data_IF_718285952143
#
_entry.id   IF_718285952143
#
_cell.length_a   1.000
_cell.length_b   1.000
_cell.length_c   1.000
_cell.angle_alpha   90.00
_cell.angle_beta   90.00
_cell.angle_gamma   90.00
#
_symmetry.space_group_name_H-M   'P 1'
#
loop_
_entity.id
_entity.type
_entity.pdbx_description
1 polymer ?
#
# COMPACT_ATOMS: atom_id res chain seq x y z
N UNK A 1 12.87 -3.63 0.43
CA UNK A 1 11.82 -2.51 -1.02
C UNK A 1 11.25 -3.97 -2.38
N UNK A 2 9.99 -4.08 -2.33
CA UNK A 2 9.49 -4.50 -3.02
C UNK A 2 9.67 -4.56 -4.75
N UNK A 3 9.61 -5.32 -5.26
CA UNK A 3 9.94 -5.89 -6.96
C UNK A 3 9.38 -4.59 -7.76
N UNK A 4 8.09 -4.47 -7.41
CA UNK A 4 7.46 -3.60 -8.20
C UNK A 4 7.64 -1.95 -8.12
N UNK A 5 8.39 -1.77 -7.44
CA UNK A 5 8.72 -0.60 -6.68
C UNK A 5 9.76 0.04 -7.80
N UNK A 6 10.10 0.43 -8.82
CA UNK A 6 11.22 0.89 -9.61
C UNK A 6 11.78 2.10 -9.81
N UNK A 7 12.83 2.63 -9.73
CA UNK A 7 13.51 3.91 -9.70
C UNK A 7 13.66 4.25 -10.59
N UNK A 8 13.60 5.64 -11.12
CA UNK A 8 13.06 6.58 -12.12
C UNK A 8 12.14 6.14 -13.31
N UNK A 9 12.07 6.14 -14.25
CA UNK A 9 10.84 5.81 -15.36
C UNK A 9 11.11 4.86 -16.29
N UNK A 10 12.22 4.03 -16.49
CA UNK A 10 12.40 2.72 -16.82
C UNK A 10 11.23 1.55 -16.81
N UNK A 11 11.21 1.05 -17.84
CA UNK A 11 10.45 -0.54 -17.61
C UNK A 11 11.57 -1.45 -17.00
N UNK A 12 11.04 -2.31 -16.11
CA UNK A 12 12.25 -3.64 -16.13
C UNK A 12 12.87 -4.31 -17.24
N UNK A 13 13.79 -4.63 -17.42
CA UNK A 13 14.61 -5.40 -18.04
C UNK A 13 14.14 -7.10 -17.73
N UNK A 14 13.35 -7.10 -19.14
CA UNK A 14 12.77 -8.70 -19.17
C UNK A 14 13.24 -9.51 -19.91
N UNK A 15 14.09 -10.70 -19.06
CA UNK A 15 14.75 -11.51 -20.11
C UNK A 15 13.36 -12.73 -20.47
N UNK A 16 14.37 -13.45 -21.10
CA UNK A 16 14.04 -14.76 -21.27
C UNK A 16 13.66 -16.22 -20.01
N UNK A 17 12.97 -16.64 -19.88
CA UNK A 17 12.74 -17.39 -18.81
C UNK A 17 14.35 -18.34 -19.26
N UNK A 18 14.95 -18.79 -18.27
CA UNK A 18 15.73 -20.26 -18.49
C UNK A 18 15.53 -21.38 -17.31
N UNK A 19 14.66 -21.24 -16.65
CA UNK A 19 14.58 -21.77 -15.12
C UNK A 19 13.34 -22.71 -14.68
N UNK A 20 11.88 -22.18 -15.98
CA UNK A 20 10.71 -22.55 -15.94
C UNK A 20 10.46 -22.98 -16.56
N UNK A 21 10.64 -22.46 -17.99
CA UNK A 21 10.02 -22.35 -19.49
C UNK A 21 10.89 -21.48 -20.61
N UNK A 22 10.74 -21.29 -21.77
CA UNK A 22 11.14 -20.50 -23.01
C UNK A 22 10.61 -19.43 -23.36
N UNK A 23 9.88 -18.90 -22.76
CA UNK A 23 8.97 -17.65 -22.75
C UNK A 23 9.36 -16.48 -21.84
N UNK A 24 8.82 -15.54 -22.32
CA UNK A 24 9.11 -14.31 -20.94
C UNK A 24 8.19 -14.17 -20.04
N UNK A 25 8.25 -13.65 -18.85
CA UNK A 25 7.47 -13.91 -17.60
C UNK A 25 7.15 -11.91 -17.19
N UNK A 26 5.98 -11.82 -16.79
CA UNK A 26 6.11 -10.20 -16.53
C UNK A 26 6.58 -10.58 -14.50
N UNK A 27 7.65 -9.49 -14.77
CA UNK A 27 7.88 -9.48 -13.19
C UNK A 27 7.06 -8.75 -11.87
N UNK A 28 6.16 -8.24 -12.65
CA UNK A 28 4.84 -7.68 -11.53
C UNK A 28 3.28 -8.99 -11.42
N UNK A 29 3.35 -9.69 -12.37
CA UNK A 29 2.09 -10.64 -12.38
C UNK A 29 2.97 -12.52 -12.06
N UNK A 30 2.15 -12.65 -11.70
CA UNK A 30 2.24 -14.51 -11.06
C UNK A 30 1.36 -15.26 -12.53
N UNK A 31 2.90 -16.37 -12.66
CA UNK A 31 2.42 -16.84 -13.96
C UNK A 31 0.23 -17.31 -14.15
N UNK A 32 -0.38 -17.57 -13.07
CA UNK A 32 -1.41 -18.03 -13.23
C UNK A 32 -2.29 -16.68 -13.29
N UNK A 33 -1.87 -15.34 -13.26
CA UNK A 33 -2.52 -13.89 -13.57
C UNK A 33 -2.04 -13.46 -14.91
N UNK A 34 -0.71 -13.89 -15.21
CA UNK A 34 -0.46 -13.55 -16.59
C UNK A 34 0.31 -14.84 -16.84
N UNK A 35 0.19 -15.46 -18.04
CA UNK A 35 1.05 -16.76 -18.28
C UNK A 35 2.27 -16.02 -19.40
N UNK A 36 3.36 -16.91 -18.99
CA UNK A 36 4.16 -16.65 -20.06
C UNK A 36 4.10 -16.86 -21.55
N UNK A 37 4.80 -15.54 -22.19
CA UNK A 37 4.03 -15.69 -23.67
C UNK A 37 5.09 -14.95 -24.55
N UNK A 38 5.36 -14.66 -25.91
CA UNK A 38 6.06 -13.99 -26.41
C UNK A 38 6.16 -12.51 -25.98
N UNK A 39 8.02 -12.45 -26.42
CA UNK A 39 8.36 -10.80 -26.08
C UNK A 39 6.99 -9.85 -26.08
N UNK A 40 6.65 -9.51 -27.92
CA UNK A 40 5.77 -8.74 -27.76
C UNK A 40 4.64 -8.38 -27.16
N UNK A 41 3.80 -9.51 -26.38
CA UNK A 41 3.22 -9.76 -26.08
C UNK A 41 3.04 -9.62 -24.66
N UNK A 42 4.52 -9.77 -23.69
CA UNK A 42 5.09 -9.25 -22.51
C UNK A 42 5.04 -7.62 -22.27
N UNK A 43 5.90 -7.10 -23.79
CA UNK A 43 6.30 -5.75 -23.77
C UNK A 43 4.89 -5.29 -23.69
N UNK A 44 3.06 -5.29 -24.45
CA UNK A 44 2.38 -4.42 -24.84
C UNK A 44 1.79 -4.51 -22.93
N UNK A 45 2.09 -5.92 -22.15
CA UNK A 45 1.33 -6.28 -21.24
C UNK A 45 2.41 -5.05 -20.32
N UNK A 46 3.67 -4.97 -20.03
CA UNK A 46 4.51 -4.36 -19.27
C UNK A 46 4.25 -2.74 -19.36
N UNK A 47 3.97 -2.40 -20.62
CA UNK A 47 3.56 -0.65 -20.74
C UNK A 47 2.44 -0.44 -20.12
N UNK A 48 0.84 -1.35 -20.39
CA UNK A 48 -0.01 -1.52 -19.12
C UNK A 48 -0.18 -1.72 -17.98
N UNK A 49 1.35 -2.25 -17.52
CA UNK A 49 1.82 -1.67 -15.91
C UNK A 49 2.05 -0.02 -15.44
N UNK A 50 2.94 0.26 -16.49
CA UNK A 50 3.60 1.32 -17.05
C UNK A 50 2.56 2.67 -17.03
N UNK A 51 1.83 2.67 -17.63
CA UNK A 51 0.55 3.83 -18.11
C UNK A 51 -0.38 3.74 -16.31
N UNK A 52 -0.42 2.83 -16.12
CA UNK A 52 -1.42 2.33 -14.67
C UNK A 52 -0.78 2.63 -13.48
N UNK A 53 0.96 2.83 -13.65
CA UNK A 53 1.48 2.98 -12.32
C UNK A 53 1.33 4.29 -11.49
N UNK A 54 1.66 4.78 -10.54
CA UNK A 54 1.80 5.51 -9.48
C UNK A 54 3.70 6.28 -9.62
N UNK A 55 3.45 7.62 -10.01
CA UNK A 55 4.92 8.30 -10.32
C UNK A 55 5.24 9.30 -8.62
N UNK A 56 6.23 8.75 -8.27
CA UNK A 56 6.15 9.27 -6.68
C UNK A 56 7.67 9.68 -6.05
N UNK A 57 7.87 10.63 -5.80
CA UNK A 57 9.42 11.66 -5.37
C UNK A 57 10.92 10.54 -6.01
N UNK A 58 10.72 10.43 -7.16
CA UNK A 58 11.41 9.55 -8.56
C UNK A 58 11.30 8.08 -8.52
N UNK A 59 10.61 7.55 -7.98
CA UNK A 59 10.02 5.86 -7.68
C UNK A 59 8.89 5.85 -8.88
N UNK A 60 8.93 4.89 -9.97
CA UNK A 60 7.51 4.33 -10.34
C UNK A 60 6.66 2.86 -9.84
N UNK A 61 5.92 3.38 -8.92
CA UNK A 61 5.09 2.30 -8.50
C UNK A 61 4.07 1.54 -9.68
N UNK A 62 4.07 0.51 -10.02
CA UNK A 62 3.37 -0.95 -10.83
C UNK A 62 2.72 -1.28 -9.56
N UNK A 63 1.76 -1.96 -9.99
CA UNK A 63 0.21 -2.55 -9.25
C UNK A 63 0.93 -3.93 -9.68
N UNK A 64 1.06 -4.81 -8.60
CA UNK A 64 1.17 -5.82 -8.20
C UNK A 64 0.41 -6.83 -8.19
N UNK A 65 0.41 -7.86 -8.67
CA UNK A 65 -0.79 -9.10 -9.09
C UNK A 65 0.28 -10.50 -8.79
N UNK A 66 1.34 -10.15 -7.87
CA UNK A 66 2.10 -11.46 -7.48
C UNK A 66 1.00 -11.82 -5.99
N UNK A 67 1.70 -12.88 -5.29
CA UNK A 67 1.00 -13.70 -4.54
C UNK A 67 1.29 -13.14 -2.95
N UNK A 68 1.78 -12.00 -3.29
CA UNK A 68 1.57 -10.92 -1.96
C UNK A 68 -0.39 -10.81 -1.14
N UNK A 69 -1.18 -10.56 -2.65
CA UNK A 69 -2.74 -10.74 -1.83
C UNK A 69 -3.33 -10.73 -2.91
N UNK A 70 -4.09 -11.50 -2.58
CA UNK A 70 -5.39 -12.14 -3.57
C UNK A 70 -6.10 -11.25 -4.72
N UNK A 71 -6.02 -9.67 -4.38
CA UNK A 71 -6.42 -8.56 -5.69
C UNK A 71 -5.36 -7.73 -5.57
N UNK A 72 -4.97 -7.50 -7.18
CA UNK A 72 -4.06 -6.66 -7.16
C UNK A 72 -4.22 -5.19 -6.83
N UNK A 73 -3.13 -4.80 -5.82
CA UNK A 73 -2.47 -3.89 -4.97
C UNK A 73 -0.81 -3.06 -5.32
N UNK A 74 -0.80 -1.87 -4.69
CA UNK A 74 0.33 -1.42 -4.42
C UNK A 74 0.90 -1.44 -3.48
N UNK A 75 2.35 -1.37 -3.38
CA UNK A 75 3.45 -1.55 -2.27
C UNK A 75 3.91 -0.56 -1.74
N UNK A 76 3.64 0.45 -0.50
CA UNK A 76 4.03 1.28 0.07
C UNK A 76 5.53 0.63 0.60
N UNK A 77 6.34 2.21 0.07
CA UNK A 77 7.74 1.51 0.66
C UNK A 77 8.09 2.30 1.68
N UNK A 78 6.93 3.26 2.83
CA UNK A 78 7.26 3.66 3.84
C UNK A 78 6.78 2.68 5.22
N UNK A 79 5.46 2.02 4.69
CA UNK A 79 5.17 0.84 5.43
C UNK A 79 4.51 -0.40 4.64
N UNK A 80 4.04 -1.19 5.19
CA UNK A 80 3.21 -2.38 4.65
C UNK A 80 2.07 -2.29 3.85
N UNK A 81 1.54 -1.15 4.21
CA UNK A 81 0.16 -1.50 3.52
C UNK A 81 -0.13 -1.55 2.00
N UNK A 82 -1.04 -2.14 1.58
CA UNK A 82 -1.23 -2.59 0.53
C UNK A 82 -1.92 -2.08 0.07
N UNK A 83 -3.11 -0.94 -0.86
CA UNK A 83 -3.91 0.17 -1.17
C UNK A 83 -4.05 -1.29 -2.66
N UNK A 84 -5.70 -1.54 -2.86
CA UNK A 84 -5.83 -1.54 -3.96
C UNK A 84 -6.45 -0.57 -4.91
N UNK A 85 -6.62 0.51 -4.74
CA UNK A 85 -7.17 1.22 -5.76
C UNK A 85 -6.16 2.11 -5.49
N UNK A 86 -5.86 3.14 -6.85
CA UNK A 86 -5.29 4.40 -7.31
C UNK A 86 -5.09 5.22 -6.50
N UNK A 87 -6.29 6.14 -6.36
CA UNK A 87 -7.08 6.99 -5.73
C UNK A 87 -6.50 6.62 -3.94
N UNK A 88 -6.94 5.57 -3.40
CA UNK A 88 -6.56 5.39 -1.59
C UNK A 88 -4.91 5.48 -1.91
N UNK A 89 -4.14 4.61 -2.47
CA UNK A 89 -2.89 4.68 -3.04
C UNK A 89 -1.96 6.05 -2.67
N UNK A 90 -2.79 7.37 -3.52
CA UNK A 90 -2.34 8.41 -3.55
C UNK A 90 -2.71 9.62 -2.54
N UNK A 91 -3.77 9.36 -1.80
CA UNK A 91 -4.08 9.67 -0.59
C UNK A 91 -3.32 9.10 0.51
N UNK A 92 -2.57 7.95 0.59
CA UNK A 92 -1.66 7.17 1.01
C UNK A 92 -0.53 7.71 1.11
N UNK A 93 -0.02 8.23 -0.17
CA UNK A 93 1.65 8.84 -0.12
C UNK A 93 1.62 9.95 0.17
N UNK A 94 0.51 10.76 0.26
CA UNK A 94 -0.01 12.31 0.51
C UNK A 94 0.60 12.28 2.57
N UNK A 95 -0.34 11.61 2.87
CA UNK A 95 -0.28 11.53 4.17
C UNK A 95 0.99 11.13 5.20
N UNK A 96 1.98 10.02 4.35
CA UNK A 96 3.47 10.38 4.77
C UNK A 96 4.50 10.97 4.14
N UNK A 97 4.29 11.69 3.30
CA UNK A 97 4.82 13.43 2.71
C UNK A 97 4.69 14.08 3.85
N UNK A 98 2.91 14.52 4.02
CA UNK A 98 3.19 15.84 5.14
C UNK A 98 3.70 15.20 6.36
N UNK A 99 4.01 14.12 6.96
CA UNK A 99 4.40 13.23 8.23
C UNK A 99 6.29 13.56 7.94
N UNK A 100 6.68 13.60 6.92
CA UNK A 100 8.60 13.45 6.56
C UNK A 100 8.38 14.24 6.28
N UNK A 101 7.78 15.79 5.72
CA UNK A 101 8.46 16.58 5.61
C UNK A 101 8.09 18.07 6.85
N UNK A 102 6.98 17.39 7.80
CA UNK A 102 7.20 18.39 8.97
C UNK A 102 8.47 18.19 9.78
N UNK A 103 9.41 17.82 9.74
CA UNK A 103 10.91 17.47 10.22
C UNK A 103 11.77 18.48 9.69
N UNK A 104 11.23 19.96 9.53
CA UNK A 104 12.58 20.94 9.32
C UNK A 104 13.35 20.68 10.23
N UNK A 105 14.91 20.54 10.09
CA UNK A 105 15.70 21.14 11.23
C UNK A 105 15.74 22.45 11.64
N UNK A 106 14.94 22.88 13.07
CA UNK A 106 15.20 23.75 13.59
C UNK A 106 16.24 23.93 13.93
N UNK A 107 17.24 24.75 13.51
CA UNK A 107 18.45 24.27 13.94
C UNK A 107 18.04 25.69 15.24
N UNK A 108 19.04 24.71 16.64
CA UNK A 108 18.39 25.90 17.90
C UNK A 108 19.53 26.77 17.86
N UNK A 109 19.26 27.83 17.22
CA UNK A 109 20.11 29.10 17.45
C UNK A 109 20.69 29.25 18.99
N UNK A 110 21.61 29.32 19.40
CA UNK A 110 22.25 29.13 20.76
C UNK A 110 22.16 30.51 21.23
N UNK A 111 21.04 31.32 21.30
CA UNK A 111 21.21 32.37 22.17
C UNK A 111 19.78 32.98 22.52
N UNK A 112 19.23 32.52 23.60
CA UNK A 112 18.69 33.08 24.16
C UNK A 112 18.08 32.46 26.00
N UNK A 113 18.86 33.45 26.54
CA UNK A 113 18.80 32.97 28.35
C UNK A 113 17.30 33.05 28.94
N UNK A 114 17.01 32.28 29.21
CA UNK A 114 15.66 31.87 30.66
C UNK A 114 15.18 32.59 31.09
N UNK A 115 13.95 32.65 31.29
CA UNK A 115 12.81 33.54 31.96
C UNK A 115 11.76 32.71 32.34
N UNK A 116 11.77 32.24 33.38
CA UNK A 116 10.93 31.19 34.95
C UNK A 116 9.39 31.75 34.11
N UNK A 117 8.40 31.04 34.81
CA UNK A 117 7.40 31.28 36.18
C UNK A 117 6.06 30.33 35.69
N UNK A 118 5.48 29.52 36.67
CA UNK A 118 4.72 29.47 37.04
C UNK A 118 3.72 27.98 36.43
N UNK A 119 3.39 26.95 36.97
CA UNK A 119 2.23 25.75 37.22
C UNK A 119 1.27 26.72 38.16
N UNK A 120 0.59 26.78 38.56
CA UNK A 120 -0.08 25.43 38.52
C UNK A 120 -2.41 25.48 38.76
N UNK A 121 -2.69 24.50 39.00
CA UNK A 121 -3.37 23.05 38.35
C UNK A 121 -5.32 23.32 37.98
N UNK A 122 -5.43 22.20 37.26
CA UNK A 122 -6.86 21.41 37.90
C UNK A 122 -8.34 21.98 36.99
N UNK A 123 -8.79 20.97 36.64
CA UNK A 123 -10.51 20.81 36.76
C UNK A 123 -11.09 20.64 35.31
N UNK A 124 -11.61 19.97 34.80
CA UNK A 124 -13.35 19.31 34.72
C UNK A 124 -13.16 18.19 34.34
N UNK A 125 -13.98 17.21 35.05
CA UNK A 125 -14.44 15.99 35.05
C UNK A 125 -16.01 16.25 34.80
N UNK A 126 -16.30 16.04 33.23
CA UNK A 126 -17.76 15.94 32.91
C UNK A 126 -18.13 14.87 32.27
N UNK A 127 -18.89 13.69 32.93
CA UNK A 127 -19.20 12.37 32.87
C UNK A 127 -20.96 13.00 31.89
N UNK A 128 -21.55 12.50 30.63
CA UNK A 128 -22.96 11.63 30.55
C UNK A 128 -22.29 10.79 29.49
N UNK A 129 -23.56 9.67 29.66
CA UNK A 129 -24.10 8.49 29.08
C UNK A 129 -24.46 8.21 27.65
N UNK A 130 -25.13 6.61 27.12
CA UNK A 130 -25.36 6.07 26.43
C UNK A 130 -25.91 6.73 24.77
N UNK A 131 -25.43 5.84 24.30
CA UNK A 131 -26.50 5.25 22.82
C UNK A 131 -26.13 3.59 22.92
N UNK A 132 -26.97 2.87 23.22
CA UNK A 132 -27.72 1.74 22.68
C UNK A 132 -26.70 0.15 21.47
N UNK A 133 -26.38 -0.53 21.67
CA UNK A 133 -26.03 -1.76 21.72
C UNK A 133 -27.28 -3.03 21.35
N UNK A 134 -28.05 -2.43 19.91
CA UNK A 134 -29.13 -3.59 19.63
C UNK A 134 -28.56 -4.70 18.76
N UNK A 135 -28.21 -5.62 19.52
CA UNK A 135 -28.28 -7.17 18.56
C UNK A 135 -29.31 -7.84 18.68
N UNK A 136 -30.02 -8.25 17.57
CA UNK A 136 -31.24 -9.25 17.95
C UNK A 136 -30.03 -11.01 17.95
N UNK A 137 -31.25 -11.94 18.36
CA UNK A 137 -30.32 -13.01 18.60
C UNK A 137 -30.33 -13.84 17.57
N UNK A 138 -29.11 -14.51 17.06
CA UNK A 138 -29.17 -16.25 16.77
C UNK A 138 -30.29 -16.79 16.22
N UNK A 139 -29.96 -17.08 14.81
CA UNK A 139 -30.63 -18.13 14.26
C UNK A 139 -30.16 -19.17 14.59
N UNK A 140 -31.04 -20.14 15.38
CA UNK A 140 -31.11 -21.61 15.08
C UNK A 140 -31.55 -21.91 13.81
N UNK A 141 -30.61 -23.02 12.91
CA UNK A 141 -30.55 -24.18 13.84
C UNK A 141 -31.63 -25.22 12.81
N UNK A 142 -31.31 -25.49 11.67
CA UNK A 142 -32.29 -26.98 10.66
C UNK A 142 -31.39 -27.29 9.77
N UNK A 143 -31.30 -27.90 9.01
CA UNK A 143 -31.25 -29.30 9.03
C UNK A 143 -30.59 -30.18 8.10
N UNK A 144 -29.26 -30.81 8.17
CA UNK A 144 -28.87 -31.54 7.36
C UNK A 144 -29.50 -33.20 7.25
N UNK A 145 -30.11 -33.50 6.47
CA UNK A 145 -30.19 -34.97 6.29
C UNK A 145 -29.81 -35.57 4.51
N UNK A 146 -29.18 -36.45 4.69
CA UNK A 146 -28.52 -37.18 4.02
C UNK A 146 -29.47 -38.24 3.20
N UNK A 147 -28.87 -39.04 2.30
CA UNK A 147 -30.06 -40.29 1.65
C UNK A 147 -30.04 -39.30 0.10
N UNK A 148 -29.51 -40.13 -1.14
CA UNK A 148 -29.42 -41.31 -1.13
C UNK A 148 -28.30 -41.05 -3.12
#
# INVERSE_FOLDING_TARGET
MHISIQEGRSLPDFQRCTTCCEDFHCPFCASNVFHPAKLSKVQTHLESHFNRAVLYEGYTIHRCALNCKPRFHFHCFYCQSMPTRKADFIKHLALFKAKHSAITPIIPDPSTPSSQIHQPPSSQIQQSPSSQIHQPPSSQGERCKGSV
#
